data_IF_827506326826
#
_entry.id   IF_827506326826
#
_cell.length_a   1.000
_cell.length_b   1.000
_cell.length_c   1.000
_cell.angle_alpha   90.00
_cell.angle_beta   90.00
_cell.angle_gamma   90.00
#
_symmetry.space_group_name_H-M   'P 1'
#
loop_
_entity.id
_entity.type
_entity.pdbx_description
1 polymer ?
#
# COMPACT_ATOMS: atom_id res chain seq x y z
N UNK A 1 -22.21 39.92 8.05
CA UNK A 1 -21.56 38.57 7.98
C UNK A 1 -21.51 38.28 6.92
N UNK A 2 -21.10 37.93 5.75
CA UNK A 2 -21.06 37.26 4.24
C UNK A 2 -20.12 36.49 4.11
N UNK A 3 -21.28 35.41 3.99
CA UNK A 3 -20.61 34.07 3.74
C UNK A 3 -20.38 33.87 2.30
N UNK A 4 -18.74 34.01 1.79
CA UNK A 4 -18.47 33.81 0.82
C UNK A 4 -18.37 32.42 0.24
N UNK A 5 -18.75 32.15 -1.14
CA UNK A 5 -19.03 31.03 -1.29
C UNK A 5 -18.27 30.26 -2.49
N UNK A 6 -17.02 29.79 -1.81
CA UNK A 6 -15.65 29.05 -2.73
C UNK A 6 -16.11 28.20 -3.90
N UNK A 7 -16.49 28.68 -5.52
CA UNK A 7 -16.47 27.69 -6.49
C UNK A 7 -15.06 27.04 -6.33
N UNK A 8 -14.95 25.15 -6.29
CA UNK A 8 -13.90 24.97 -7.12
C UNK A 8 -14.46 24.78 -8.61
N UNK A 9 -13.87 25.46 -9.75
CA UNK A 9 -13.78 25.34 -10.80
C UNK A 9 -12.59 24.10 -11.07
N UNK A 10 -13.26 22.57 -11.61
CA UNK A 10 -12.19 21.92 -11.81
C UNK A 10 -11.50 22.09 -13.09
N UNK A 11 -10.46 22.88 -13.77
CA UNK A 11 -10.04 22.84 -14.77
C UNK A 11 -9.37 21.65 -15.71
N UNK A 12 -9.68 20.79 -16.59
CA UNK A 12 -9.45 19.83 -17.61
C UNK A 12 -8.39 20.43 -18.07
N UNK A 13 -6.82 20.15 -17.42
CA UNK A 13 -5.94 20.12 -18.54
C UNK A 13 -5.56 19.20 -19.72
N UNK A 14 -5.51 19.52 -20.67
CA UNK A 14 -4.59 19.10 -21.92
C UNK A 14 -5.06 17.67 -22.48
N UNK A 15 -5.79 17.88 -22.98
CA UNK A 15 -5.07 16.63 -24.62
C UNK A 15 -4.73 17.22 -25.38
N UNK A 16 -3.86 16.79 -26.16
CA UNK A 16 -3.20 17.34 -26.95
C UNK A 16 -3.90 17.34 -28.52
N UNK A 17 -3.47 17.75 -29.26
CA UNK A 17 -4.19 18.01 -30.57
C UNK A 17 -3.92 16.64 -31.19
N UNK A 18 -4.93 15.63 -31.17
CA UNK A 18 -4.70 14.71 -32.15
C UNK A 18 -5.31 13.34 -31.81
N UNK A 19 -6.16 13.63 -30.37
CA UNK A 19 -6.65 12.12 -29.63
C UNK A 19 -7.83 12.09 -30.04
N UNK A 20 -8.81 12.07 -30.69
CA UNK A 20 -10.14 11.93 -30.79
C UNK A 20 -10.42 10.99 -29.19
N UNK A 21 -11.22 11.78 -28.63
CA UNK A 21 -11.88 10.49 -27.62
C UNK A 21 -12.23 9.30 -27.73
N UNK A 22 -12.17 8.15 -27.40
CA UNK A 22 -12.52 6.96 -27.64
C UNK A 22 -14.12 7.38 -27.42
N UNK A 23 -15.28 6.84 -28.06
CA UNK A 23 -16.37 6.75 -27.81
C UNK A 23 -17.05 6.25 -26.34
N UNK A 24 -15.90 5.22 -25.96
CA UNK A 24 -16.35 5.13 -24.03
C UNK A 24 -15.90 6.47 -23.38
N UNK A 25 -14.86 7.13 -23.78
CA UNK A 25 -14.96 8.22 -22.78
C UNK A 25 -15.73 9.71 -23.18
N UNK A 26 -16.37 9.80 -23.91
CA UNK A 26 -17.18 10.77 -24.42
C UNK A 26 -18.56 10.52 -23.34
N UNK A 27 -18.47 8.97 -23.09
CA UNK A 27 -20.36 8.84 -22.19
C UNK A 27 -19.59 9.04 -20.43
N UNK A 28 -18.56 9.24 -20.55
CA UNK A 28 -18.26 9.87 -18.80
C UNK A 28 -17.92 11.07 -18.82
N UNK A 29 -18.05 11.96 -19.22
CA UNK A 29 -18.29 13.37 -18.87
C UNK A 29 -19.45 13.98 -18.56
N UNK A 30 -19.81 14.30 -17.28
CA UNK A 30 -20.16 14.89 -16.46
C UNK A 30 -21.67 14.50 -16.24
N UNK A 31 -21.97 13.58 -15.66
CA UNK A 31 -23.02 13.43 -14.90
C UNK A 31 -22.72 13.77 -13.32
N UNK A 32 -23.24 14.63 -12.76
CA UNK A 32 -23.47 14.56 -10.88
C UNK A 32 -24.13 13.69 -10.56
N UNK A 33 -23.38 13.13 -9.51
CA UNK A 33 -24.20 11.57 -9.09
C UNK A 33 -25.10 12.24 -7.85
N UNK A 34 -26.37 12.74 -8.00
CA UNK A 34 -27.01 12.43 -6.77
C UNK A 34 -27.61 11.48 -6.51
N UNK A 35 -27.99 11.32 -5.35
CA UNK A 35 -27.93 9.66 -4.95
C UNK A 35 -29.47 9.93 -4.15
N UNK A 36 -30.72 9.47 -5.44
CA UNK A 36 -31.48 8.99 -5.16
C UNK A 36 -31.50 7.83 -5.02
N UNK A 37 -31.87 7.56 -3.25
CA UNK A 37 -32.18 5.54 -2.95
C UNK A 37 -33.14 4.68 -3.98
N UNK A 38 -32.98 4.04 -4.36
CA UNK A 38 -34.07 3.77 -5.07
C UNK A 38 -34.75 2.06 -3.81
N UNK A 39 -35.95 2.53 -3.69
CA UNK A 39 -36.76 1.26 -3.29
C UNK A 39 -36.89 0.03 -3.66
N UNK A 40 -35.84 -0.33 -4.27
CA UNK A 40 -35.93 -1.83 -4.50
C UNK A 40 -34.50 -2.62 -3.40
N UNK A 41 -34.23 -4.12 -3.98
CA UNK A 41 -33.00 -4.89 -3.60
C UNK A 41 -32.02 -3.86 -4.45
N UNK A 42 -30.49 -3.61 -3.94
CA UNK A 42 -29.62 -2.92 -4.39
C UNK A 42 -28.58 -3.61 -4.67
N UNK A 43 -28.23 -4.08 -5.84
CA UNK A 43 -27.72 -5.22 -6.44
C UNK A 43 -26.22 -4.82 -5.71
N UNK A 44 -25.72 -6.14 -5.54
CA UNK A 44 -24.27 -6.37 -5.21
C UNK A 44 -23.42 -6.93 -6.07
N UNK A 45 -21.97 -6.27 -5.75
CA UNK A 45 -20.53 -6.15 -6.59
C UNK A 45 -19.53 -6.88 -5.99
N UNK A 46 -19.52 -7.54 -6.99
CA UNK A 46 -17.66 -8.02 -6.12
C UNK A 46 -16.70 -8.00 -6.66
N UNK A 47 -15.67 -6.62 -5.81
CA UNK A 47 -14.53 -6.45 -6.40
C UNK A 47 -13.19 -7.33 -5.78
N UNK A 48 -12.11 -7.39 -7.16
CA UNK A 48 -11.32 -8.15 -6.94
C UNK A 48 -10.43 -7.39 -7.44
N UNK A 49 -9.19 -7.89 -6.84
CA UNK A 49 -7.67 -6.71 -7.35
C UNK A 49 -6.78 -7.40 -7.38
N UNK A 50 -6.04 -7.24 -8.70
CA UNK A 50 -5.13 -8.22 -8.71
C UNK A 50 -3.47 -6.85 -8.85
N UNK A 51 -2.54 -7.06 -7.85
CA UNK A 51 -1.46 -6.33 -7.91
C UNK A 51 -0.41 -7.03 -8.58
N UNK A 52 0.14 -6.45 -9.93
CA UNK A 52 1.00 -6.82 -11.13
C UNK A 52 1.97 -6.55 -10.93
N UNK A 53 3.19 -6.77 -10.79
CA UNK A 53 4.48 -5.85 -10.87
C UNK A 53 5.43 -6.81 -11.70
N UNK A 54 5.32 -5.60 -13.18
CA UNK A 54 5.77 -6.25 -14.12
C UNK A 54 7.63 -5.77 -14.72
N UNK A 55 8.60 -6.60 -14.43
CA UNK A 55 9.84 -6.51 -14.73
C UNK A 55 10.54 -5.82 -16.41
N UNK A 56 9.76 -6.03 -16.90
CA UNK A 56 10.01 -5.63 -18.88
C UNK A 56 8.97 -4.24 -19.55
N UNK A 57 8.89 -3.45 -19.80
CA UNK A 57 8.55 -3.25 -20.88
C UNK A 57 7.81 -3.31 -21.68
N UNK A 58 7.80 -4.71 -22.46
CA UNK A 58 7.60 -5.40 -23.78
C UNK A 58 6.39 -5.89 -23.21
N UNK A 59 5.80 -6.07 -21.64
CA UNK A 59 4.14 -6.31 -21.84
C UNK A 59 3.38 -5.49 -22.67
N UNK A 60 3.71 -3.97 -22.65
CA UNK A 60 2.87 -3.22 -23.38
C UNK A 60 2.70 -2.91 -24.63
N UNK A 61 3.84 -3.94 -24.97
CA UNK A 61 3.88 -4.22 -27.09
C UNK A 61 2.68 -5.49 -27.24
N UNK A 62 3.23 -6.33 -26.03
CA UNK A 62 2.65 -7.55 -26.40
C UNK A 62 0.85 -7.60 -26.18
N UNK A 63 0.51 -6.45 -25.06
CA UNK A 63 -0.96 -6.58 -24.85
C UNK A 63 -1.34 -5.08 -25.95
N UNK A 64 -0.84 -4.50 -26.50
CA UNK A 64 -1.29 -3.01 -26.93
C UNK A 64 -2.53 -3.01 -28.15
N UNK A 65 -2.87 -4.36 -28.78
CA UNK A 65 -3.91 -4.74 -29.54
C UNK A 65 -5.41 -4.91 -28.62
N UNK A 66 -5.15 -5.32 -27.26
CA UNK A 66 -6.34 -5.71 -26.39
C UNK A 66 -6.17 -4.59 -25.25
N UNK A 67 -5.61 -3.59 -25.31
CA UNK A 67 -5.54 -2.41 -24.39
C UNK A 67 -6.10 -1.33 -24.85
N UNK A 68 -7.55 -1.21 -24.10
CA UNK A 68 -8.73 -0.12 -24.78
C UNK A 68 -8.51 0.94 -23.81
N UNK A 69 -7.54 2.25 -24.53
CA UNK A 69 -7.53 3.44 -23.87
C UNK A 69 -8.24 3.67 -23.34
N UNK A 70 -8.84 4.43 -21.81
CA UNK A 70 -9.86 5.12 -20.93
C UNK A 70 -9.61 6.13 -20.37
N UNK A 71 -8.26 6.53 -19.81
CA UNK A 71 -7.53 7.97 -19.29
C UNK A 71 -5.76 7.60 -19.27
N UNK A 72 -5.45 8.92 -19.49
CA UNK A 72 -3.73 9.11 -19.00
C UNK A 72 -3.84 10.18 -17.78
N UNK A 73 -2.85 9.77 -16.83
CA UNK A 73 -2.07 11.26 -16.22
C UNK A 73 -0.96 11.19 -15.49
N UNK A 74 -0.20 11.85 -15.78
CA UNK A 74 1.20 11.99 -15.49
C UNK A 74 2.08 10.91 -15.38
N UNK A 75 2.18 10.18 -16.43
CA UNK A 75 2.92 8.94 -16.35
C UNK A 75 2.25 7.37 -15.52
N UNK A 76 0.79 7.81 -15.48
CA UNK A 76 0.10 6.78 -15.14
C UNK A 76 -1.18 6.28 -16.76
N UNK A 77 -1.52 5.54 -16.89
CA UNK A 77 -2.27 5.03 -17.83
C UNK A 77 -3.59 4.02 -17.24
N UNK A 78 -4.30 4.23 -18.06
CA UNK A 78 -5.96 3.41 -17.20
C UNK A 78 -6.45 2.98 -19.07
N UNK A 79 -6.56 1.06 -18.97
CA UNK A 79 -7.20 0.63 -20.07
C UNK A 79 -8.70 -0.35 -19.77
N UNK A 80 -9.19 -0.60 -19.83
CA UNK A 80 -10.14 -1.43 -20.65
C UNK A 80 -9.49 -2.85 -20.86
N UNK A 81 -9.93 -3.73 -20.22
CA UNK A 81 -9.59 -5.24 -20.66
C UNK A 81 -10.75 -6.27 -21.13
N UNK A 82 -10.57 -6.74 -21.83
CA UNK A 82 -11.86 -7.88 -21.39
C UNK A 82 -10.99 -9.20 -20.85
N UNK A 83 -12.35 -10.32 -20.68
CA UNK A 83 -11.35 -11.67 -19.86
C UNK A 83 -10.38 -12.37 -19.81
N UNK A 84 -10.55 -11.95 -21.96
CA UNK A 84 -9.53 -12.79 -22.22
C UNK A 84 -7.99 -12.04 -22.42
N UNK A 85 -8.24 -10.88 -22.35
CA UNK A 85 -7.22 -10.30 -22.45
C UNK A 85 -5.93 -10.45 -20.37
N UNK A 86 -7.29 -9.94 -19.83
CA UNK A 86 -7.04 -10.39 -18.49
C UNK A 86 -6.39 -11.44 -18.28
N UNK A 87 -6.99 -12.59 -19.04
CA UNK A 87 -5.89 -13.65 -18.58
C UNK A 87 -5.03 -14.57 -19.53
N UNK A 88 -4.72 -13.25 -20.19
CA UNK A 88 -3.52 -13.29 -21.05
C UNK A 88 -2.43 -12.73 -20.87
N UNK A 89 -2.90 -11.55 -19.86
CA UNK A 89 -1.84 -10.86 -19.46
C UNK A 89 -1.54 -11.79 -18.02
N UNK A 90 -2.29 -12.04 -17.15
CA UNK A 90 -1.67 -13.03 -15.88
C UNK A 90 -1.27 -14.07 -16.26
N UNK A 91 -1.55 -14.59 -17.38
CA UNK A 91 -0.39 -15.77 -18.11
C UNK A 91 1.13 -15.35 -18.24
N UNK A 92 0.71 -14.36 -19.06
CA UNK A 92 2.56 -13.52 -19.62
C UNK A 92 2.91 -13.80 -18.31
N UNK A 93 2.19 -12.86 -17.26
CA UNK A 93 3.01 -12.18 -16.11
C UNK A 93 3.36 -13.88 -14.92
N UNK A 94 2.93 -14.50 -15.04
CA UNK A 94 3.39 -16.05 -14.64
C UNK A 94 4.15 -17.03 -15.09
N UNK A 95 4.18 -16.72 -16.31
CA UNK A 95 5.42 -16.77 -17.20
C UNK A 95 6.94 -16.72 -17.04
N UNK A 96 7.36 -15.27 -16.06
CA UNK A 96 8.36 -14.62 -16.32
C UNK A 96 8.36 -14.60 -14.72
N UNK A 97 9.88 -15.03 -14.06
CA UNK A 97 10.40 -15.08 -12.70
C UNK A 97 10.54 -14.29 -12.15
N UNK A 98 10.33 -12.46 -13.07
CA UNK A 98 10.72 -11.41 -12.31
C UNK A 98 9.39 -11.06 -12.05
N UNK A 99 8.13 -11.12 -12.68
CA UNK A 99 6.83 -11.03 -12.34
C UNK A 99 6.61 -11.60 -11.37
N UNK A 100 5.64 -10.81 -10.43
CA UNK A 100 4.93 -10.86 -9.22
C UNK A 100 3.40 -10.80 -9.75
N UNK A 101 2.89 -11.86 -9.07
CA UNK A 101 1.32 -11.25 -9.30
C UNK A 101 0.87 -11.96 -7.87
N UNK A 102 0.02 -10.48 -7.06
CA UNK A 102 -0.34 -10.71 -5.58
C UNK A 102 -2.11 -10.86 -6.18
N UNK A 103 -3.34 -11.24 -5.64
CA UNK A 103 -4.81 -11.33 -5.78
C UNK A 103 -4.77 -11.15 -4.43
N UNK A 104 -6.04 -9.51 -4.22
CA UNK A 104 -6.13 -9.47 -3.34
C UNK A 104 -7.93 -10.08 -2.97
N UNK A 105 -7.91 -10.85 -1.20
CA UNK A 105 -9.25 -10.79 -1.13
C UNK A 105 -10.61 -10.24 -1.91
N UNK A 106 -11.33 -10.92 -2.41
CA UNK A 106 -12.44 -10.67 -2.74
C UNK A 106 -13.18 -9.92 -1.75
N UNK A 107 -13.89 -8.64 -2.55
CA UNK A 107 -14.81 -7.64 -1.64
C UNK A 107 -16.22 -7.45 -2.33
N UNK A 108 -17.12 -7.69 -1.50
CA UNK A 108 -18.44 -7.40 -1.91
C UNK A 108 -19.08 -6.34 -1.35
N UNK A 109 -19.48 -5.41 -1.85
CA UNK A 109 -20.43 -4.31 -1.46
C UNK A 109 -21.60 -3.97 -2.52
N UNK A 110 -22.42 -3.61 -1.98
CA UNK A 110 -23.92 -2.94 -2.48
C UNK A 110 -23.53 -1.48 -3.36
N UNK A 111 -23.96 -1.24 -4.59
CA UNK A 111 -23.76 -0.73 -5.54
C UNK A 111 -24.28 1.22 -4.86
N UNK A 112 -23.34 2.21 -4.85
CA UNK A 112 -22.81 3.18 -4.46
C UNK A 112 -22.63 3.17 -2.99
N UNK A 113 -22.21 2.17 -2.07
CA UNK A 113 -21.30 2.05 -1.06
C UNK A 113 -20.35 1.83 -1.57
N UNK A 114 -19.23 2.34 -0.52
CA UNK A 114 -17.79 2.58 -0.45
C UNK A 114 -17.14 1.22 -0.61
N UNK A 115 -15.96 0.77 -1.10
CA UNK A 115 -15.33 -0.68 -0.86
C UNK A 115 -13.90 -0.26 -1.02
N UNK A 116 -12.92 -0.68 0.10
CA UNK A 116 -11.66 -0.45 0.62
C UNK A 116 -10.82 -1.92 0.23
N UNK A 117 -9.65 -1.89 -0.93
CA UNK A 117 -9.23 -3.36 -0.82
C UNK A 117 -7.71 -2.55 -0.19
N UNK A 118 -6.98 -3.75 0.13
CA UNK A 118 -5.49 -2.99 0.56
C UNK A 118 -4.81 -4.35 0.32
N UNK A 119 -3.18 -4.28 -0.24
CA UNK A 119 -2.55 -5.03 -0.32
C UNK A 119 -1.50 -4.56 0.09
N UNK A 120 -0.70 -4.32 1.22
CA UNK A 120 -0.26 -3.69 1.83
C UNK A 120 1.00 -4.93 2.96
N UNK A 121 2.43 -4.18 2.86
CA UNK A 121 3.11 -4.96 4.05
C UNK A 121 3.23 -3.76 4.79
N UNK A 122 3.33 -4.33 6.27
CA UNK A 122 3.65 -2.96 7.29
C UNK A 122 4.96 -3.54 7.09
N UNK A 123 5.97 -2.50 7.27
CA UNK A 123 7.31 -2.42 7.59
C UNK A 123 7.36 -1.83 8.78
N UNK A 124 8.37 -2.00 10.14
CA UNK A 124 8.50 -1.29 11.09
C UNK A 124 9.47 -1.14 11.23
N UNK A 125 10.56 0.47 11.99
CA UNK A 125 11.19 0.78 11.78
C UNK A 125 12.12 1.34 12.64
N UNK A 126 13.14 1.30 13.11
CA UNK A 126 13.83 2.27 14.48
C UNK A 126 13.65 3.81 14.14
N UNK A 127 12.39 4.95 14.36
CA UNK A 127 11.95 6.06 13.78
C UNK A 127 13.06 6.74 14.87
N UNK A 128 13.36 6.48 15.91
CA UNK A 128 13.77 7.46 16.68
C UNK A 128 14.40 6.76 18.00
N UNK A 129 15.34 7.59 18.73
CA UNK A 129 15.89 6.76 19.83
C UNK A 129 15.54 7.73 21.22
N UNK A 130 15.53 7.31 22.06
CA UNK A 130 14.74 7.78 23.44
C UNK A 130 16.13 7.54 24.20
N UNK A 131 16.56 8.68 24.71
CA UNK A 131 17.90 8.72 25.70
C UNK A 131 17.65 8.04 27.06
N UNK A 132 17.53 7.39 27.64
CA UNK A 132 17.77 7.44 29.08
C UNK A 132 19.10 7.19 29.77
N UNK A 133 18.96 8.37 30.97
CA UNK A 133 20.58 8.15 31.26
C UNK A 133 20.17 9.22 32.40
N UNK A 134 21.12 8.96 33.17
CA UNK A 134 21.45 9.62 34.72
C UNK A 134 22.15 10.67 34.72
N UNK A 135 22.66 11.88 33.37
CA UNK A 135 23.57 12.82 33.39
C UNK A 135 22.99 12.79 31.81
N UNK A 136 23.72 14.29 31.81
CA UNK A 136 24.01 14.80 30.29
C UNK A 136 24.35 14.27 29.12
N UNK A 137 24.53 14.41 27.46
CA UNK A 137 24.99 13.62 27.24
C UNK A 137 26.76 13.40 27.24
N UNK A 138 27.19 11.99 27.01
CA UNK A 138 28.54 11.91 27.27
C UNK A 138 29.22 12.12 28.57
N UNK A 139 28.18 12.49 29.75
CA UNK A 139 28.51 12.28 31.44
C UNK A 139 27.68 11.41 31.96
N UNK A 140 26.69 11.18 31.30
CA UNK A 140 26.01 9.56 32.01
C UNK A 140 26.89 8.53 32.86
N UNK A 141 26.96 8.08 33.58
CA UNK A 141 27.09 7.13 34.29
C UNK A 141 26.71 5.50 33.76
N UNK A 142 25.27 6.02 33.60
CA UNK A 142 24.33 4.78 32.94
C UNK A 142 23.83 5.36 31.93
N UNK A 143 23.91 4.91 30.50
CA UNK A 143 23.41 5.04 29.30
C UNK A 143 22.47 4.03 28.31
N UNK A 144 20.98 4.22 28.31
CA UNK A 144 20.53 3.47 27.56
C UNK A 144 19.56 3.78 26.02
N UNK A 145 19.55 3.47 25.27
CA UNK A 145 18.69 3.63 24.34
C UNK A 145 17.32 2.85 23.98
N UNK A 146 16.56 3.88 24.55
CA UNK A 146 15.41 2.87 24.12
C UNK A 146 14.47 3.36 22.60
N UNK A 147 14.45 2.38 21.59
CA UNK A 147 13.60 2.37 20.08
C UNK A 147 12.91 2.83 20.30
N UNK A 148 12.23 3.92 19.62
CA UNK A 148 10.91 3.91 18.90
C UNK A 148 10.49 4.25 17.75
N UNK A 149 9.83 2.69 17.53
CA UNK A 149 9.01 2.24 16.31
C UNK A 149 8.40 3.09 15.63
N UNK A 150 8.52 3.22 14.17
CA UNK A 150 7.81 3.40 13.55
C UNK A 150 7.26 2.54 12.63
N UNK A 151 6.39 3.15 11.74
CA UNK A 151 5.52 1.48 10.30
C UNK A 151 5.53 2.95 9.43
N UNK A 152 6.17 1.61 8.41
CA UNK A 152 5.28 2.15 6.79
C UNK A 152 4.90 1.00 6.01
N UNK A 153 3.64 1.76 5.76
CA UNK A 153 3.66 0.48 4.49
C UNK A 153 3.79 0.43 3.42
N UNK A 154 3.98 -0.51 2.44
CA UNK A 154 4.43 -0.53 1.38
C UNK A 154 3.46 -1.59 0.84
N UNK A 155 2.68 -1.34 -0.34
CA UNK A 155 1.43 -1.62 -1.29
C UNK A 155 0.75 -0.87 -1.98
N UNK A 156 -0.30 -1.35 -2.18
CA UNK A 156 -1.14 -0.76 -3.01
C UNK A 156 -2.58 -0.53 -2.42
N UNK A 157 -3.06 0.41 -1.94
CA UNK A 157 -4.55 0.63 -1.56
C UNK A 157 -5.75 1.23 -3.37
N UNK A 158 -6.81 0.34 -3.02
CA UNK A 158 -7.68 0.90 -4.27
C UNK A 158 -9.05 0.99 -3.26
N UNK A 159 -9.53 2.22 -2.82
CA UNK A 159 -10.65 2.66 -2.47
C UNK A 159 -11.70 2.88 -3.83
N UNK A 160 -12.76 2.60 -3.83
CA UNK A 160 -14.04 2.63 -4.09
C UNK A 160 -14.89 3.39 -3.78
N UNK A 161 -14.90 4.47 -3.90
CA UNK A 161 -15.84 5.93 -3.06
C UNK A 161 -17.14 5.61 -3.64
N UNK A 162 -17.80 5.79 -4.66
CA UNK A 162 -19.20 5.32 -4.97
C UNK A 162 -18.83 4.20 -6.41
N UNK A 163 -19.94 3.83 -6.19
CA UNK A 163 -20.19 2.39 -7.80
C UNK A 163 -21.58 3.24 -8.16
N UNK A 164 -21.77 3.22 -9.21
CA UNK A 164 -23.49 3.36 -9.99
C UNK A 164 -23.47 2.07 -11.31
N UNK A 165 -24.58 1.36 -11.68
CA UNK A 165 -25.12 0.41 -12.39
C UNK A 165 -25.71 0.99 -13.87
N UNK A 166 -25.49 1.64 -14.75
CA UNK A 166 -26.13 2.10 -15.99
C UNK A 166 -26.12 0.60 -16.88
N UNK A 167 -27.71 0.40 -16.93
CA UNK A 167 -27.79 -1.17 -17.33
C UNK A 167 -26.32 -2.03 -16.96
N UNK A 168 -26.05 -2.52 -17.93
CA UNK A 168 -25.31 -3.78 -17.71
C UNK A 168 -23.45 -3.06 -17.11
N UNK A 169 -23.60 -2.38 -17.27
CA UNK A 169 -22.10 -0.91 -17.42
C UNK A 169 -22.41 -0.63 -16.01
N UNK A 170 -20.69 -0.96 -15.04
CA UNK A 170 -20.01 -0.56 -13.65
C UNK A 170 -19.59 0.68 -13.91
N UNK A 171 -19.86 2.12 -13.44
CA UNK A 171 -19.03 2.84 -13.42
C UNK A 171 -18.77 3.28 -11.59
N UNK A 172 -17.95 3.37 -11.45
CA UNK A 172 -17.39 3.41 -10.28
C UNK A 172 -15.86 4.73 -9.85
N UNK A 173 -16.30 5.34 -9.11
CA UNK A 173 -15.43 6.40 -8.91
C UNK A 173 -14.08 5.60 -7.94
N UNK A 174 -13.22 5.44 -8.42
CA UNK A 174 -12.01 4.79 -8.04
C UNK A 174 -10.60 6.05 -7.53
N UNK A 175 -9.90 5.66 -6.18
CA UNK A 175 -8.62 6.27 -6.00
C UNK A 175 -7.55 4.99 -5.79
N UNK A 176 -6.34 5.03 -6.65
CA UNK A 176 -5.75 3.75 -6.21
C UNK A 176 -4.49 4.58 -5.58
N UNK A 177 -3.75 4.63 -4.50
CA UNK A 177 -2.54 4.60 -4.05
C UNK A 177 -1.59 4.04 -3.56
N UNK A 178 -0.64 4.14 -4.57
CA UNK A 178 1.02 3.09 -4.19
C UNK A 178 1.89 3.50 -2.71
N UNK A 179 2.19 2.66 -2.08
CA UNK A 179 3.91 3.30 -1.43
C UNK A 179 4.46 2.56 -1.86
N UNK A 180 5.50 3.00 -2.00
CA UNK A 180 6.86 1.71 -2.44
C UNK A 180 8.03 2.27 -1.50
N UNK A 181 8.43 0.97 -0.32
CA UNK A 181 9.58 1.58 0.27
C UNK A 181 10.75 1.08 -1.01
N UNK A 182 11.73 1.94 -1.01
CA UNK A 182 12.82 2.01 -1.99
C UNK A 182 14.15 1.66 -0.97
N UNK A 183 14.06 2.19 0.02
CA UNK A 183 15.19 1.53 1.23
C UNK A 183 15.07 2.51 2.78
N UNK A 184 16.42 1.49 3.37
CA UNK A 184 16.19 2.45 4.86
C UNK A 184 17.51 3.17 4.71
N UNK A 185 17.60 4.50 4.79
CA UNK A 185 19.27 5.23 5.43
C UNK A 185 19.47 5.30 6.63
N UNK A 186 20.31 4.39 7.04
CA UNK A 186 20.51 4.28 8.53
C UNK A 186 21.53 5.07 9.15
N UNK A 187 21.61 5.67 10.03
CA UNK A 187 22.42 6.62 11.07
C UNK A 187 22.49 5.76 12.75
N UNK A 188 24.45 6.27 12.62
CA UNK A 188 24.26 5.61 14.27
C UNK A 188 24.65 6.61 15.30
N UNK A 189 23.72 6.45 16.09
CA UNK A 189 24.35 7.67 17.30
C UNK A 189 25.39 6.99 17.97
N UNK A 190 26.24 7.65 18.66
CA UNK A 190 27.34 6.73 19.11
C UNK A 190 27.34 7.97 20.84
N UNK A 191 27.23 7.84 21.60
CA UNK A 191 27.90 8.62 23.30
C UNK A 191 28.66 7.75 24.04
N UNK A 192 29.76 8.60 24.15
CA UNK A 192 30.90 7.89 25.70
C UNK A 192 29.90 8.04 26.83
N UNK A 193 30.20 6.73 27.67
CA UNK A 193 29.64 6.54 29.03
C UNK A 193 30.91 6.66 29.91
N UNK A 194 30.95 7.67 30.97
CA UNK A 194 31.91 7.67 32.12
C UNK A 194 32.29 6.89 32.86
N UNK A 195 33.47 6.02 32.68
CA UNK A 195 33.45 5.20 34.08
C UNK A 195 33.39 5.26 35.42
N UNK A 196 32.49 4.75 36.16
CA UNK A 196 31.67 4.90 37.37
C UNK A 196 33.42 5.27 38.50
N UNK A 197 33.66 6.36 38.79
CA UNK A 197 34.88 6.86 38.82
C UNK A 197 35.03 6.05 40.51
N UNK A 198 33.86 5.35 41.16
CA UNK A 198 34.08 4.95 42.78
C UNK A 198 35.06 3.77 42.71
N UNK A 199 35.31 2.52 41.40
CA UNK A 199 35.69 1.67 41.40
C UNK A 199 37.48 1.73 41.47
N UNK A 200 37.88 3.27 40.73
CA UNK A 200 39.18 3.47 40.86
C UNK A 200 40.21 3.51 42.10
N UNK A 201 39.28 3.76 42.88
CA UNK A 201 39.94 3.50 44.30
C UNK A 201 39.98 1.93 44.77
N UNK A 202 39.79 1.01 44.26
CA UNK A 202 39.89 0.17 44.59
C UNK A 202 40.52 -1.58 43.84
N UNK A 203 41.32 -0.97 42.73
CA UNK A 203 41.88 -1.24 41.59
C UNK A 203 43.23 -1.17 41.87
N UNK A 204 43.92 -0.65 42.85
CA UNK A 204 45.07 -0.13 43.53
C UNK A 204 45.79 -1.38 43.96
N UNK A 205 45.25 -2.42 44.72
CA UNK A 205 46.14 -3.60 45.35
C UNK A 205 46.13 -4.96 44.74
N UNK A 206 45.16 -5.28 44.01
CA UNK A 206 45.24 -6.67 43.42
C UNK A 206 47.23 -7.10 42.69
N UNK A 207 47.74 -7.44 43.32
CA UNK A 207 49.52 -7.96 42.82
C UNK A 207 49.10 -9.38 41.80
N UNK A 208 47.84 -10.20 41.74
CA UNK A 208 47.97 -11.41 41.47
C UNK A 208 47.73 -11.25 39.47
N UNK A 209 47.53 -10.30 39.30
CA UNK A 209 46.15 -9.72 37.66
C UNK A 209 47.54 -9.24 37.01
N UNK A 210 48.69 -9.71 36.19
CA UNK A 210 49.06 -9.04 35.14
C UNK A 210 48.30 -9.38 33.83
N UNK A 211 48.55 -8.59 33.01
CA UNK A 211 48.52 -8.19 31.51
C UNK A 211 47.08 -8.19 31.18
N UNK A 212 46.29 -6.97 30.80
CA UNK A 212 45.47 -6.43 30.13
C UNK A 212 46.74 -6.27 28.74
N UNK A 213 45.97 -6.22 27.65
CA UNK A 213 47.28 -6.37 26.24
C UNK A 213 47.76 -5.08 26.00
N UNK A 214 49.12 -5.85 25.24
CA UNK A 214 50.18 -4.74 25.14
C UNK A 214 49.42 -3.61 24.04
N UNK A 215 48.45 -4.18 23.00
CA UNK A 215 48.14 -3.30 21.99
C UNK A 215 47.12 -2.15 22.95
N UNK A 216 46.65 -2.97 24.30
CA UNK A 216 45.92 -1.03 24.95
C UNK A 216 47.00 -0.18 25.02
N UNK A 217 48.28 -0.59 25.63
CA UNK A 217 49.23 0.31 25.76
C UNK A 217 49.87 1.11 24.97
N UNK A 218 49.96 0.97 23.27
CA UNK A 218 49.80 1.46 22.41
C UNK A 218 48.83 2.52 22.34
N UNK A 219 47.58 2.90 22.53
CA UNK A 219 46.54 3.86 22.48
C UNK A 219 46.19 4.18 23.82
N UNK A 220 46.88 5.13 24.53
CA UNK A 220 46.58 5.82 25.66
C UNK A 220 45.59 6.48 25.89
N UNK A 221 45.10 7.22 24.81
CA UNK A 221 43.88 8.45 24.45
C UNK A 221 42.89 7.79 24.32
N UNK A 222 42.38 6.56 24.27
CA UNK A 222 41.03 5.89 24.06
C UNK A 222 40.34 5.23 25.06
N UNK A 223 41.36 4.74 25.62
CA UNK A 223 41.92 3.20 26.57
C UNK A 223 40.51 2.59 27.57
N UNK A 224 39.68 3.98 27.63
CA UNK A 224 38.49 3.85 28.71
C UNK A 224 37.04 4.58 28.92
N UNK A 225 36.98 5.15 27.74
CA UNK A 225 35.26 5.39 27.15
C UNK A 225 34.66 4.07 26.72
N UNK A 226 34.28 3.83 27.08
CA UNK A 226 32.91 2.76 26.90
C UNK A 226 32.15 3.46 25.98
N UNK A 227 31.41 3.15 25.04
CA UNK A 227 30.88 3.75 24.09
C UNK A 227 29.24 3.16 23.72
N UNK A 228 28.14 3.33 24.39
CA UNK A 228 27.02 3.02 23.58
C UNK A 228 26.62 3.56 21.95
N UNK A 229 26.35 2.30 21.19
CA UNK A 229 25.83 2.75 19.91
C UNK A 229 24.36 2.50 19.73
N UNK A 230 23.46 3.47 19.20
CA UNK A 230 22.60 3.10 18.58
C UNK A 230 21.91 3.18 17.66
N UNK A 231 20.46 2.60 16.73
CA UNK A 231 21.06 2.77 14.87
C UNK A 231 19.63 3.75 14.52
N UNK A 232 19.08 4.20 13.98
CA UNK A 232 17.81 5.06 13.74
C UNK A 232 18.25 4.45 12.07
N UNK A 233 16.62 4.01 11.52
CA UNK A 233 16.06 4.32 10.20
C UNK A 233 15.71 5.12 9.50
N UNK A 234 15.80 5.50 8.34
CA UNK A 234 15.34 6.45 7.52
C UNK A 234 14.42 6.02 6.57
N UNK A 235 13.33 5.88 6.34
CA UNK A 235 12.79 4.90 4.95
C UNK A 235 12.57 6.04 4.27
N UNK A 236 13.28 5.32 2.73
CA UNK A 236 12.93 6.41 1.73
C UNK A 236 11.91 5.87 0.70
N UNK A 237 10.71 6.49 0.98
CA UNK A 237 9.06 6.14 0.38
C UNK A 237 9.09 6.84 -0.87
N UNK A 238 9.01 6.29 -2.38
CA UNK A 238 8.09 7.03 -3.40
C UNK A 238 6.26 6.46 -3.02
N UNK A 239 5.48 8.02 -3.26
CA UNK A 239 3.84 7.67 -3.34
C UNK A 239 3.48 8.24 -4.47
N UNK A 240 2.51 7.42 -4.44
CA UNK A 240 1.69 7.48 -6.19
C UNK A 240 0.52 7.52 -6.15
N UNK A 241 -0.19 8.24 -6.56
CA UNK A 241 -1.79 8.41 -6.59
C UNK A 241 -2.31 8.58 -7.79
N UNK A 242 -3.21 7.89 -7.98
CA UNK A 242 -4.65 8.40 -9.14
C UNK A 242 -5.98 8.03 -8.79
N UNK A 243 -6.41 9.10 -9.57
CA UNK A 243 -7.90 9.44 -8.78
C UNK A 243 -8.67 9.22 -10.40
N UNK A 244 -9.81 8.40 -10.56
CA UNK A 244 -10.64 9.19 -11.62
C UNK A 244 -12.14 7.89 -11.57
N UNK A 245 -12.80 8.28 -12.70
CA UNK A 245 -14.30 7.57 -12.38
C UNK A 245 -14.28 7.54 -13.47
N UNK A 246 -14.20 5.41 -13.49
CA UNK A 246 -14.38 4.69 -14.87
C UNK A 246 -14.89 4.23 -15.23
N UNK A 247 -15.34 3.20 -16.12
CA UNK A 247 -16.05 1.99 -16.55
C UNK A 247 -15.07 1.03 -16.31
N UNK A 248 -15.73 0.19 -15.31
CA UNK A 248 -15.47 -1.21 -15.28
C UNK A 248 -16.01 -2.31 -16.23
N UNK A 249 -15.86 -3.01 -16.92
CA UNK A 249 -16.01 -4.17 -17.79
C UNK A 249 -16.95 -5.42 -16.84
N UNK A 250 -17.84 -5.14 -17.59
CA UNK A 250 -18.83 -6.38 -16.33
C UNK A 250 -18.01 -8.13 -16.39
N UNK A 251 -17.46 -7.74 -17.50
CA UNK A 251 -16.49 -9.81 -17.92
C UNK A 251 -15.11 -9.37 -18.66
N UNK A 252 -14.85 -8.14 -17.59
CA UNK A 252 -13.38 -7.98 -18.08
C UNK A 252 -12.36 -7.33 -16.66
N UNK A 253 -11.42 -6.27 -16.92
CA UNK A 253 -10.58 -5.45 -16.25
C UNK A 253 -10.56 -4.14 -16.43
N UNK A 254 -10.22 -3.11 -15.09
CA UNK A 254 -9.92 -1.74 -15.23
C UNK A 254 -8.46 -2.16 -14.98
N UNK A 255 -7.54 -2.06 -16.17
CA UNK A 255 -6.11 -2.01 -15.34
C UNK A 255 -5.57 -1.06 -15.63
N UNK A 256 -4.97 -0.69 -14.78
CA UNK A 256 -4.18 1.08 -13.85
C UNK A 256 -2.86 0.66 -14.06
N UNK A 257 -2.17 1.13 -14.74
CA UNK A 257 -0.41 1.42 -14.34
C UNK A 257 -0.12 2.63 -13.88
N UNK A 258 0.45 1.98 -12.88
CA UNK A 258 1.33 3.21 -12.26
C UNK A 258 2.62 3.91 -12.29
N UNK A 259 2.77 3.86 -13.50
CA UNK A 259 3.84 4.00 -14.23
C UNK A 259 5.50 3.33 -13.91
N UNK A 260 6.83 3.50 -14.61
CA UNK A 260 7.62 2.88 -14.30
C UNK A 260 8.28 3.79 -12.74
N UNK A 261 8.63 2.71 -12.53
CA UNK A 261 9.79 2.75 -11.19
C UNK A 261 11.15 2.42 -10.96
N UNK A 262 12.24 3.12 -11.16
CA UNK A 262 13.61 2.44 -10.99
C UNK A 262 14.02 1.49 -10.19
N UNK A 263 14.06 0.36 -9.96
CA UNK A 263 14.26 -1.16 -9.23
C UNK A 263 15.55 -0.79 -8.67
N UNK A 264 16.14 0.18 -7.85
CA UNK A 264 17.32 -0.01 -7.07
C UNK A 264 17.75 -1.34 -6.73
N UNK A 265 18.91 -1.83 -7.50
CA UNK A 265 19.51 -3.43 -7.20
C UNK A 265 20.72 -2.81 -5.92
N UNK A 266 20.40 -3.83 -4.60
CA UNK A 266 21.61 -3.33 -4.22
C UNK A 266 22.94 -3.75 -4.13
N UNK A 267 23.43 -4.50 -5.39
CA UNK A 267 24.68 -4.74 -5.58
C UNK A 267 25.06 -4.30 -7.00
N UNK A 268 23.80 -3.58 -7.78
CA UNK A 268 24.10 -4.04 -9.54
C UNK A 268 24.31 -2.45 -10.08
N UNK A 269 25.09 -1.90 -10.67
CA UNK A 269 25.24 -0.77 -11.73
C UNK A 269 23.71 -0.64 -12.85
N UNK A 270 23.19 -1.73 -12.76
CA UNK A 270 22.37 -1.52 -13.99
C UNK A 270 20.85 -1.34 -13.18
N UNK A 271 19.95 0.16 -13.15
CA UNK A 271 18.87 0.11 -13.29
C UNK A 271 17.91 -0.64 -14.26
N UNK A 272 17.15 -1.91 -13.20
CA UNK A 272 16.34 -2.63 -13.16
C UNK A 272 15.23 -1.77 -13.67
N UNK A 273 14.31 -1.83 -15.12
CA UNK A 273 12.63 -1.54 -14.88
C UNK A 273 12.05 -2.66 -13.99
N UNK A 274 10.96 -1.87 -13.15
CA UNK A 274 10.14 -2.51 -12.82
C UNK A 274 8.31 -0.94 -13.09
N UNK A 275 7.82 -1.63 -13.37
CA UNK A 275 6.27 -1.37 -13.22
C UNK A 275 5.28 -2.18 -12.14
N UNK A 276 4.64 -1.21 -11.92
CA UNK A 276 3.50 -2.07 -11.15
C UNK A 276 1.72 -1.51 -11.91
N UNK A 277 1.03 -2.53 -12.00
CA UNK A 277 -0.04 -2.23 -12.72
C UNK A 277 -1.47 -2.85 -11.28
N UNK A 278 -2.23 -2.08 -11.66
CA UNK A 278 -3.49 -2.98 -10.60
C UNK A 278 -4.77 -2.93 -11.53
N UNK A 279 -4.64 -4.31 -11.49
CA UNK A 279 -6.72 -4.61 -12.55
C UNK A 279 -7.70 -5.01 -11.52
N UNK A 280 -8.19 -4.07 -11.98
CA UNK A 280 -9.91 -4.06 -10.71
C UNK A 280 -10.94 -4.83 -11.91
N UNK A 281 -11.44 -6.00 -11.12
CA UNK A 281 -12.51 -6.79 -11.58
C UNK A 281 -13.56 -6.03 -10.61
N UNK A 282 -14.83 -6.39 -11.43
CA UNK A 282 -16.37 -6.03 -10.94
C UNK A 282 -17.13 -6.93 -11.49
N UNK A 283 -17.56 -7.92 -10.47
CA UNK A 283 -18.86 -8.62 -11.50
C UNK A 283 -19.64 -8.88 -10.16
N UNK A 284 -21.12 -8.72 -11.19
CA UNK A 284 -22.16 -9.32 -9.62
C UNK A 284 -22.39 -10.07 -9.35
N UNK A 285 -21.86 -9.52 -7.86
CA UNK A 285 -22.35 -10.84 -6.57
C UNK A 285 -23.22 -11.60 -7.04
N UNK A 286 -23.50 -13.40 -6.84
CA UNK A 286 -24.54 -14.59 -7.01
C UNK A 286 -24.95 -13.78 -6.08
N UNK A 287 -26.78 -13.47 -6.12
CA UNK A 287 -27.25 -13.24 -4.62
C UNK A 287 -27.60 -14.61 -4.01
N UNK A 288 -27.19 -14.43 -2.81
CA UNK A 288 -27.19 -15.60 -1.58
C UNK A 288 -28.26 -16.30 -1.96
N UNK A 289 -28.12 -17.87 -2.20
CA UNK A 289 -29.30 -18.27 -1.98
C UNK A 289 -30.45 -17.68 -0.81
N UNK A 290 -31.77 -17.30 -1.33
CA UNK A 290 -32.61 -16.78 0.29
C UNK A 290 -32.96 -18.26 0.52
N UNK A 291 -32.12 -18.71 1.92
CA UNK A 291 -32.30 -19.41 2.76
C UNK A 291 -33.25 -19.05 3.67
N UNK A 292 -34.82 -19.81 3.05
CA UNK A 292 -35.96 -19.93 3.62
C UNK A 292 -35.76 -20.76 4.98
N UNK A 293 -35.40 -19.94 5.81
CA UNK A 293 -35.75 -20.33 7.31
C UNK A 293 -36.98 -21.27 7.19
N UNK A 294 -36.88 -22.54 7.48
CA UNK A 294 -38.02 -23.13 7.15
C UNK A 294 -39.41 -22.22 8.41
N UNK A 295 -40.41 -22.28 7.69
CA UNK A 295 -41.31 -21.34 9.20
C UNK A 295 -41.16 -22.31 10.09
N UNK A 296 -41.20 -21.82 11.59
CA UNK A 296 -41.21 -22.24 12.48
C UNK A 296 -43.08 -23.42 12.86
N UNK A 297 -41.83 -24.60 12.54
CA UNK A 297 -42.96 -25.88 12.77
C UNK A 297 -44.16 -25.09 13.81
N UNK A 298 -45.22 -24.76 13.33
CA UNK A 298 -46.62 -24.61 14.41
C UNK A 298 -46.52 -25.33 15.63
N UNK A 299 -46.47 -24.24 16.83
CA UNK A 299 -45.96 -25.20 18.38
C UNK A 299 -46.96 -25.73 18.42
N UNK A 300 -46.71 -27.24 17.98
CA UNK A 300 -47.72 -28.28 18.76
C UNK A 300 -48.50 -28.15 20.36
N UNK A 301 -49.59 -27.58 20.63
CA UNK A 301 -50.36 -27.03 21.61
C UNK A 301 -50.56 -28.78 22.53
N UNK A 302 -49.05 -28.99 23.33
CA UNK A 302 -49.62 -30.00 24.31
C UNK A 302 -51.24 -30.07 24.35
N UNK A 303 -52.26 -31.58 24.38
CA UNK A 303 -53.60 -31.34 24.90
C UNK A 303 -52.94 -31.11 26.13
N UNK A 304 -53.89 -30.73 27.28
CA UNK A 304 -53.63 -31.30 28.84
C UNK A 304 -53.92 -32.90 28.98
N UNK A 305 -53.64 -33.11 30.01
CA UNK A 305 -53.63 -34.46 30.41
C UNK A 305 -54.97 -34.48 30.94
N UNK A 306 -55.88 -35.08 31.13
CA UNK A 306 -57.23 -35.50 31.50
C UNK A 306 -56.50 -36.92 32.94
N UNK A 307 -57.61 -36.26 33.96
CA UNK A 307 -57.01 -36.99 35.04
C UNK A 307 -57.79 -38.53 34.94
#
# INVERSE_FOLDING_TARGET
>A
MAVMTTMFVVAWLGAGPGDEPSKLAVAAAVETFTSTAPAGPVPKIAFEVHDITVASPDWRGKMLAQLEPVARQEGSAVWALDQKALADLLKYCQNDARCNVVQSPRMISNVGEPARMTNETSVKYVAHLKRVSDGPPNEGTHIAFVPEIGEVHDGIRVNVTSSQLKGQILFAKVAIEQNQVLAFLTTTYTEGVKPQSKDKEKEKDDPGVVKTSLLERLRPEHANAASINGTIQIPEVVSKRIEGEWMIPSEGALLVSMGPAPRRHDKGLRQSYQERLVAITARPAPEPPIVTVPAPAPAQSKAPATP
#
